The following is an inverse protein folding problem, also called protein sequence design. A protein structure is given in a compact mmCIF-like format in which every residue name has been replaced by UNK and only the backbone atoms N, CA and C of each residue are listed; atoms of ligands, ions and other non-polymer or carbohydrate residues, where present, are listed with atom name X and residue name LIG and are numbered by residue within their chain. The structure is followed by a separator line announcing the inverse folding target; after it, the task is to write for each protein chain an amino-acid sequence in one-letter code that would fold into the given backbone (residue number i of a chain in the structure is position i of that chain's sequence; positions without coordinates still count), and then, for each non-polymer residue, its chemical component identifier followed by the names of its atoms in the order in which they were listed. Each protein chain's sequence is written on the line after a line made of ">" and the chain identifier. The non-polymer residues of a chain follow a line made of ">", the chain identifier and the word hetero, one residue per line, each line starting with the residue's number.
data_IF_028609544299
#
_entry.id   IF_028609544299
#
_cell.length_a   1.000
_cell.length_b   1.000
_cell.length_c   1.000
_cell.angle_alpha   90.00
_cell.angle_beta   90.00
_cell.angle_gamma   90.00
#
_symmetry.space_group_name_H-M   'P 1'
#
loop_
_entity.id
_entity.type
_entity.pdbx_description
1 polymer ?
#
# COMPACT_ATOMS: atom_id res chain seq x y z
N UNK A 1 10.04 -6.66 22.07
CA UNK A 1 9.80 -5.37 21.69
C UNK A 1 8.60 -5.68 21.20
N UNK A 2 7.32 -5.01 22.02
CA UNK A 2 5.82 -5.15 21.21
C UNK A 2 5.99 -4.47 20.22
N UNK A 3 5.83 -4.82 18.89
CA UNK A 3 5.37 -4.37 17.60
C UNK A 3 4.44 -3.86 17.79
N UNK A 4 4.12 -2.15 17.72
CA UNK A 4 3.23 -1.68 17.50
C UNK A 4 1.80 -1.90 16.82
N UNK A 5 2.21 -2.48 15.49
CA UNK A 5 0.97 -3.10 14.55
C UNK A 5 1.60 -4.34 14.33
N UNK A 6 0.58 -5.28 13.75
CA UNK A 6 0.34 -6.69 13.71
C UNK A 6 1.13 -6.69 12.09
N UNK A 7 1.05 -7.81 11.58
CA UNK A 7 1.27 -7.81 10.27
C UNK A 7 0.20 -7.99 9.20
N UNK A 8 -1.04 -8.51 10.33
CA UNK A 8 -2.04 -8.28 9.35
C UNK A 8 -2.73 -6.43 9.50
N UNK A 9 -2.38 -5.85 10.07
CA UNK A 9 -2.43 -4.49 10.33
C UNK A 9 -1.66 -3.74 9.19
N UNK A 10 -0.68 -4.09 9.09
CA UNK A 10 0.54 -3.45 7.96
C UNK A 10 -0.07 -3.59 7.07
N UNK A 11 -0.50 -5.45 6.33
CA UNK A 11 -1.03 -5.60 5.38
C UNK A 11 -2.37 -5.07 4.76
N UNK A 12 -3.54 -4.63 5.74
CA UNK A 12 -4.23 -3.77 5.67
C UNK A 12 -4.03 -2.17 4.80
N UNK A 13 -2.90 -1.80 5.84
CA UNK A 13 -2.28 -0.40 5.06
C UNK A 13 -2.30 -0.42 3.82
N UNK A 14 -1.00 -1.25 3.56
CA UNK A 14 -0.48 -1.49 2.23
C UNK A 14 -1.29 -1.70 1.44
N UNK A 15 -2.89 -2.77 1.41
CA UNK A 15 -3.76 -2.56 0.65
C UNK A 15 -4.59 -1.38 0.20
N UNK A 16 -4.69 -0.51 1.61
CA UNK A 16 -5.68 0.73 1.30
C UNK A 16 -4.82 1.50 0.20
N UNK A 17 -3.47 1.71 0.27
CA UNK A 17 -2.50 2.47 -0.52
C UNK A 17 -2.94 2.40 -2.20
N UNK A 18 -3.07 0.78 -1.65
CA UNK A 18 -3.06 0.26 -3.13
C UNK A 18 -4.30 0.33 -3.90
N UNK A 19 -5.67 0.55 -3.26
CA UNK A 19 -6.80 1.09 -3.60
C UNK A 19 -7.48 2.94 -3.81
N UNK A 20 -6.28 3.20 -3.52
CA UNK A 20 -5.97 4.66 -4.43
C UNK A 20 -5.62 5.73 -2.86
N UNK A 21 -5.45 5.25 -1.90
CA UNK A 21 -5.60 6.01 -0.88
C UNK A 21 -4.07 6.58 -0.33
N UNK A 22 -4.28 8.00 -0.40
CA UNK A 22 -2.85 8.71 -0.28
C UNK A 22 -2.17 8.05 0.96
N UNK A 23 -1.21 7.37 1.22
CA UNK A 23 -0.27 7.53 2.75
C UNK A 23 0.07 8.23 3.56
N UNK A 24 -0.12 9.38 3.35
CA UNK A 24 -0.25 10.58 3.88
C UNK A 24 -1.34 10.93 5.08
N UNK A 25 -2.37 10.46 4.20
CA UNK A 25 -3.89 10.05 5.08
C UNK A 25 -3.99 8.79 6.06
N UNK A 26 -3.17 7.80 5.19
CA UNK A 26 -2.85 6.66 6.09
C UNK A 26 -2.44 7.00 7.71
N UNK A 27 -1.04 7.72 6.94
CA UNK A 27 -0.32 8.47 8.15
C UNK A 27 -0.36 8.86 9.36
N UNK A 28 -1.69 10.16 8.86
CA UNK A 28 -2.43 10.84 10.12
C UNK A 28 -3.39 9.68 10.65
N UNK A 29 -4.45 9.28 9.74
CA UNK A 29 -5.52 8.87 10.62
C UNK A 29 -4.67 7.36 11.86
N UNK A 30 -4.02 6.80 11.47
CA UNK A 30 -3.51 5.34 12.19
C UNK A 30 -2.50 5.72 12.90
N UNK A 31 -1.97 6.77 12.38
CA UNK A 31 -0.66 7.35 13.69
C UNK A 31 0.60 6.92 13.53
N UNK A 32 1.08 6.19 12.11
CA UNK A 32 2.41 5.75 11.82
C UNK A 32 2.93 6.89 10.64
N UNK A 33 4.48 6.89 10.33
CA UNK A 33 5.29 7.93 9.21
C UNK A 33 5.30 6.97 8.39
N UNK A 34 5.06 8.01 7.12
CA UNK A 34 5.32 7.19 5.75
C UNK A 34 6.69 6.20 5.61
N UNK A 35 7.78 7.08 6.45
CA UNK A 35 8.83 5.79 6.61
C UNK A 35 8.62 4.56 7.20
N UNK A 36 7.77 4.13 8.34
CA UNK A 36 7.48 3.21 8.76
C UNK A 36 6.33 2.31 7.58
N UNK A 37 5.30 3.35 6.55
CA UNK A 37 4.96 2.78 5.55
C UNK A 37 6.05 2.14 4.60
N UNK A 38 6.89 2.72 4.31
CA UNK A 38 7.94 2.42 3.17
C UNK A 38 8.84 1.24 3.40
N UNK A 39 9.09 0.75 5.15
CA UNK A 39 9.64 -0.38 5.84
C UNK A 39 9.12 -1.32 5.42
N UNK A 40 7.78 -0.98 5.42
CA UNK A 40 6.57 -2.06 5.38
C UNK A 40 6.51 -2.64 3.98
N UNK A 41 6.09 -1.83 3.20
CA UNK A 41 6.41 -2.11 1.42
C UNK A 41 7.28 -2.74 1.20
N UNK A 42 8.83 -2.54 1.48
CA UNK A 42 10.42 -3.27 1.75
C UNK A 42 10.02 -4.72 1.95
N UNK A 43 9.44 -5.09 2.65
CA UNK A 43 9.18 -6.06 3.74
C UNK A 43 8.21 -6.90 3.51
N UNK A 44 7.04 -6.68 2.86
CA UNK A 44 5.82 -7.29 2.66
C UNK A 44 5.14 -6.43 1.28
N UNK A 45 5.59 -5.76 0.58
CA UNK A 45 5.53 -5.49 -0.67
C UNK A 45 6.52 -6.13 -1.68
N UNK A 46 7.00 -6.79 -0.98
CA UNK A 46 7.48 -8.04 -1.80
C UNK A 46 7.01 -9.11 -1.87
N UNK A 47 6.07 -9.51 -1.20
CA UNK A 47 4.55 -10.04 -1.52
C UNK A 47 3.71 -10.06 -1.85
N UNK A 48 3.13 -8.49 -2.11
CA UNK A 48 2.30 -8.09 -3.00
C UNK A 48 2.52 -7.67 -4.68
N UNK A 49 4.17 -7.45 -4.62
CA UNK A 49 4.35 -6.61 -5.90
C UNK A 49 4.32 -8.21 -6.92
N UNK A 50 4.62 -9.36 -6.53
CA UNK A 50 4.59 -10.19 -7.18
C UNK A 50 2.96 -10.99 -7.65
N UNK A 51 1.67 -10.79 -6.80
CA UNK A 51 0.72 -10.33 -7.26
C UNK A 51 -0.12 -8.93 -8.00
N UNK A 52 0.88 -8.04 -7.61
CA UNK A 52 0.27 -7.25 -8.30
C UNK A 52 0.88 -6.48 -9.82
N UNK A 53 1.86 -7.35 -10.12
CA UNK A 53 2.41 -7.18 -11.16
C UNK A 53 1.44 -8.08 -12.31
N UNK A 54 0.93 -8.71 -11.43
CA UNK A 54 -0.15 -9.77 -12.85
C UNK A 54 -1.19 -8.68 -12.77
N UNK A 55 -1.70 -7.52 -12.26
CA UNK A 55 -2.40 -7.04 -12.14
C UNK A 55 -2.41 -5.36 -12.84
N UNK A 56 -1.56 -5.02 -13.81
CA UNK A 56 -1.24 -4.06 -14.50
C UNK A 56 -1.32 -4.81 -15.74
N UNK A 57 -2.16 -5.39 -16.30
CA UNK A 57 -2.67 -6.05 -17.38
C UNK A 57 -4.06 -5.48 -17.44
N UNK A 58 -4.99 -4.98 -16.52
CA UNK A 58 -6.43 -4.67 -16.45
C UNK A 58 -6.36 -3.25 -16.07
N UNK A 59 -6.88 -2.31 -16.80
CA UNK A 59 -7.37 -0.72 -16.81
C UNK A 59 -6.68 0.33 -15.95
N UNK A 60 -5.99 0.37 -17.20
CA UNK A 60 -5.73 1.66 -17.58
C UNK A 60 -5.89 2.43 -18.71
N UNK A 61 -7.40 2.21 -19.44
CA UNK A 61 -7.85 2.02 -20.53
C UNK A 61 -8.86 3.31 -20.01
N UNK A 62 -9.45 4.43 -21.04
CA UNK A 62 -10.60 5.44 -21.08
C UNK A 62 -9.89 6.44 -19.77
N UNK A 63 -9.95 7.75 -20.55
CA UNK A 63 -9.82 8.09 -21.77
C UNK A 63 -8.84 9.71 -21.70
N UNK A 64 -8.09 9.77 -22.83
CA UNK A 64 -7.38 11.31 -23.00
C UNK A 64 -7.41 11.25 -24.56
N UNK A 65 -8.72 11.61 -25.20
CA UNK A 65 -8.80 12.10 -26.36
C UNK A 65 -10.07 12.59 -27.13
N UNK A 66 -9.85 14.22 -26.85
CA UNK A 66 -10.25 15.13 -27.69
C UNK A 66 -10.07 16.50 -27.30
#
# INVERSE_FOLDING_TARGET
>A
MKKRFTEEQIIGFLRKAETGLPVAELCRRHGFSEASYYLWRNKFGGMSVSDAKRLKDVDFHAEVTH
#
